data_IF_926896533047
#
_entry.id   IF_926896533047
#
_cell.length_a   1.000
_cell.length_b   1.000
_cell.length_c   1.000
_cell.angle_alpha   90.00
_cell.angle_beta   90.00
_cell.angle_gamma   90.00
#
_symmetry.space_group_name_H-M   'P 1'
#
loop_
_entity.id
_entity.type
_entity.pdbx_description
1 polymer ?
#
# COMPACT_ATOMS: atom_id res chain seq x y z
N UNK A 1 15.20 16.16 -3.70
CA UNK A 1 14.64 15.19 -3.68
C UNK A 1 15.72 13.89 -3.90
N UNK A 2 14.80 13.03 -2.80
CA UNK A 2 14.98 11.66 -1.97
C UNK A 2 15.95 10.56 -2.98
N UNK A 3 15.04 11.18 -4.41
CA UNK A 3 15.82 10.08 -5.39
C UNK A 3 15.85 10.66 -7.13
N UNK A 4 15.95 12.15 -6.88
CA UNK A 4 16.11 12.60 -7.94
C UNK A 4 17.17 11.79 -9.08
N UNK A 5 18.44 11.38 -8.63
CA UNK A 5 18.94 10.43 -9.40
C UNK A 5 18.96 9.39 -10.03
N UNK A 6 17.86 8.34 -9.13
CA UNK A 6 16.84 7.55 -10.37
C UNK A 6 15.62 7.66 -11.17
N UNK A 7 15.16 8.90 -10.80
CA UNK A 7 13.98 9.66 -11.62
C UNK A 7 14.44 10.43 -12.87
N UNK A 8 16.10 10.76 -12.47
CA UNK A 8 16.63 11.63 -14.02
C UNK A 8 16.98 10.64 -14.61
N UNK A 9 17.13 9.01 -14.41
CA UNK A 9 17.50 7.39 -15.49
C UNK A 9 16.37 7.19 -16.22
N UNK A 10 15.39 7.42 -15.52
CA UNK A 10 14.12 7.20 -16.17
C UNK A 10 14.17 7.67 -17.31
N UNK A 11 13.16 6.67 -18.15
CA UNK A 11 12.26 7.21 -19.78
C UNK A 11 11.16 7.48 -18.94
N UNK A 12 10.87 8.30 -19.87
CA UNK A 12 9.11 9.00 -20.08
C UNK A 12 8.65 7.82 -20.21
N UNK A 13 8.55 6.59 -20.88
CA UNK A 13 7.64 5.64 -20.70
C UNK A 13 7.75 4.83 -19.49
N UNK A 14 8.91 4.71 -18.39
CA UNK A 14 8.74 4.07 -17.87
C UNK A 14 8.48 4.43 -16.11
N UNK A 15 8.30 6.43 -16.18
CA UNK A 15 7.68 6.91 -15.66
C UNK A 15 6.28 6.98 -15.87
N UNK A 16 5.55 6.98 -16.99
CA UNK A 16 3.88 6.32 -17.28
C UNK A 16 3.96 4.94 -16.54
N UNK A 17 4.77 4.43 -16.48
CA UNK A 17 4.14 3.15 -16.33
C UNK A 17 4.39 2.79 -14.72
N UNK A 18 5.19 3.72 -14.06
CA UNK A 18 5.07 3.08 -12.45
C UNK A 18 3.57 4.06 -12.11
N UNK A 19 3.52 5.28 -12.59
CA UNK A 19 2.05 6.13 -12.33
C UNK A 19 0.74 5.05 -12.64
N UNK A 20 0.56 4.45 -13.76
CA UNK A 20 -0.23 3.55 -14.20
C UNK A 20 -0.67 2.31 -13.30
N UNK A 21 0.50 1.55 -12.63
CA UNK A 21 0.50 0.68 -12.25
C UNK A 21 0.92 -0.51 -13.01
N UNK A 22 0.93 -1.76 -12.63
CA UNK A 22 0.64 -2.75 -13.09
C UNK A 22 -0.86 -3.60 -13.33
N UNK A 23 -1.16 -3.77 -12.09
CA UNK A 23 -2.43 -4.13 -11.83
C UNK A 23 -3.19 -3.64 -10.77
N UNK A 24 -3.88 -4.32 -10.21
CA UNK A 24 -5.29 -3.24 -9.15
C UNK A 24 -4.57 -3.25 -7.63
N UNK A 25 -3.54 -3.94 -7.23
CA UNK A 25 -2.49 -4.11 -6.38
C UNK A 25 -1.31 -3.64 -6.25
N UNK A 26 -0.47 -3.80 -7.54
CA UNK A 26 0.81 -3.71 -7.86
C UNK A 26 1.51 -2.78 -8.85
N UNK A 27 2.66 -2.13 -7.88
CA UNK A 27 3.31 -0.85 -9.08
C UNK A 27 3.97 -1.82 -10.56
N UNK A 28 4.59 -1.45 -11.47
CA UNK A 28 5.34 -2.15 -12.17
C UNK A 28 6.84 -2.04 -11.88
N UNK A 29 7.41 -3.09 -11.97
CA UNK A 29 9.28 -3.48 -11.85
C UNK A 29 9.69 -2.03 -12.95
N UNK A 30 11.16 -1.49 -12.70
CA UNK A 30 11.77 -1.32 -13.54
C UNK A 30 13.02 -2.09 -13.36
N UNK A 31 13.37 -3.12 -14.00
CA UNK A 31 14.46 -3.85 -14.02
C UNK A 31 15.82 -3.43 -14.16
N UNK A 32 15.95 -2.79 -15.06
CA UNK A 32 17.49 -1.96 -15.64
C UNK A 32 17.78 -1.30 -14.75
N UNK A 33 16.71 -0.07 -13.83
CA UNK A 33 17.10 0.27 -12.74
C UNK A 33 17.55 0.12 -11.11
N UNK A 34 16.84 -1.39 -11.30
CA UNK A 34 16.24 -2.44 -10.36
C UNK A 34 15.58 -1.92 -9.09
N UNK A 35 14.49 -1.38 -9.96
CA UNK A 35 13.05 -1.04 -9.10
C UNK A 35 12.31 -2.06 -8.68
N UNK A 36 12.14 -2.80 -8.08
CA UNK A 36 10.93 -3.87 -7.80
C UNK A 36 9.56 -3.40 -7.75
N UNK A 37 8.88 -4.44 -8.45
CA UNK A 37 7.53 -4.11 -8.14
C UNK A 37 6.44 -3.90 -6.24
N UNK A 38 6.11 -2.84 -6.29
CA UNK A 38 5.72 -3.21 -4.92
C UNK A 38 4.36 -3.42 -4.63
N UNK A 39 3.99 -3.93 -3.64
CA UNK A 39 2.36 -4.43 -3.21
C UNK A 39 1.86 -3.41 -2.50
N UNK A 40 0.46 -2.79 -2.98
CA UNK A 40 -0.22 -1.83 -2.45
C UNK A 40 -1.37 -2.41 -1.90
N UNK A 41 -1.68 -2.18 -0.54
CA UNK A 41 -3.10 -2.42 -0.51
C UNK A 41 -3.56 -1.30 0.44
N UNK A 42 -5.11 -1.73 0.39
CA UNK A 42 -5.88 -0.74 1.39
C UNK A 42 -6.06 -1.77 2.89
N UNK A 43 -7.19 -0.18 3.15
CA UNK A 43 -7.98 -1.53 4.72
C UNK A 43 -8.71 0.04 5.63
N UNK A 44 -9.98 0.45 5.60
CA UNK A 44 -10.38 1.08 6.40
C UNK A 44 -10.74 1.11 7.96
N UNK A 45 -10.55 -0.06 8.34
CA UNK A 45 -10.57 -0.96 9.64
C UNK A 45 -9.86 -1.95 9.60
N UNK A 46 -8.35 -1.66 9.60
CA UNK A 46 -7.29 -2.86 9.02
C UNK A 46 -6.71 -3.39 7.64
N UNK A 47 -5.73 -3.76 7.63
CA UNK A 47 -5.32 -4.22 5.97
C UNK A 47 -6.25 -5.04 5.83
N UNK A 48 -6.26 -5.05 4.55
CA UNK A 48 -7.16 -5.50 3.55
C UNK A 48 -6.35 -5.77 2.36
N UNK A 49 -5.66 -7.61 2.49
CA UNK A 49 -4.84 -7.43 1.06
C UNK A 49 -5.88 -9.03 0.40
N UNK A 50 -6.11 -8.80 -0.25
CA UNK A 50 -6.59 -9.90 -1.43
C UNK A 50 -5.74 -10.88 -1.12
N UNK A 51 -6.18 -12.11 -0.97
CA UNK A 51 -5.17 -13.80 -1.19
C UNK A 51 -4.96 -13.73 -2.54
N UNK A 52 -6.41 -13.53 -3.71
CA UNK A 52 -6.34 -14.21 -4.96
C UNK A 52 -5.86 -12.94 -6.08
N UNK A 53 -6.28 -13.17 -6.80
CA UNK A 53 -6.48 -11.73 -8.26
C UNK A 53 -7.35 -11.13 -7.23
N UNK A 54 -6.52 -9.80 -7.54
CA UNK A 54 -7.43 -8.34 -7.02
C UNK A 54 -9.05 -7.99 -7.44
N UNK A 55 -9.39 -7.68 -6.72
CA UNK A 55 -10.46 -6.89 -7.25
C UNK A 55 -11.05 -5.76 -6.95
N UNK A 56 -11.64 -4.62 -8.04
CA UNK A 56 -11.86 -3.32 -7.45
C UNK A 56 -13.49 -3.38 -6.37
N UNK A 57 -13.81 -4.85 -6.61
CA UNK A 57 -14.93 -4.21 -5.24
C UNK A 57 -14.72 -4.87 -4.03
N UNK A 58 -13.33 -5.37 -3.87
CA UNK A 58 -13.00 -6.22 -2.51
C UNK A 58 -14.08 -7.38 -2.13
N UNK A 59 -14.67 -8.00 -2.97
CA UNK A 59 -15.29 -9.02 -2.84
C UNK A 59 -14.86 -10.28 -2.60
N UNK A 60 -13.39 -10.79 -3.18
CA UNK A 60 -12.65 -11.61 -2.80
C UNK A 60 -12.20 -11.56 -1.65
N UNK A 61 -11.73 -13.12 -0.93
CA UNK A 61 -10.88 -13.33 0.22
C UNK A 61 -9.96 -12.80 0.57
N UNK A 62 -10.09 -11.78 1.58
CA UNK A 62 -8.73 -11.20 2.42
C UNK A 62 -7.90 -12.13 3.20
N UNK A 63 -6.75 -11.71 3.62
CA UNK A 63 -5.61 -11.78 4.49
C UNK A 63 -6.12 -11.71 5.59
N UNK A 64 -5.73 -12.90 6.56
CA UNK A 64 -6.87 -11.86 8.07
C UNK A 64 -5.11 -10.79 8.82
N UNK A 65 -6.53 -9.98 9.26
CA UNK A 65 -5.22 -8.90 9.65
C UNK A 65 -6.42 -8.29 10.80
N UNK A 66 -5.51 -7.22 12.06
CA UNK A 66 -6.21 -7.12 12.88
C UNK A 66 -7.37 -6.05 12.57
N UNK A 67 -8.21 -6.13 13.18
CA UNK A 67 -9.44 -4.79 13.10
C UNK A 67 -9.45 -3.69 14.06
N UNK A 68 -9.26 -2.54 12.85
CA UNK A 68 -8.95 -1.34 13.95
C UNK A 68 -10.22 -0.62 14.11
N UNK A 69 -10.47 0.43 14.55
CA UNK A 69 -11.73 1.03 14.92
C UNK A 69 -11.59 2.20 12.87
N UNK A 70 -12.84 2.68 12.72
CA UNK A 70 -12.73 3.24 11.65
C UNK A 70 -12.20 4.67 11.70
N UNK A 71 -11.52 5.37 10.95
CA UNK A 71 -10.95 6.84 10.67
C UNK A 71 -12.06 7.67 11.60
N UNK A 72 -13.20 7.79 11.29
CA UNK A 72 -14.07 8.52 11.68
C UNK A 72 -13.84 8.52 13.75
N UNK A 73 -13.79 7.27 14.14
CA UNK A 73 -14.07 6.23 15.19
C UNK A 73 -12.46 7.41 15.94
N UNK A 74 -11.97 6.73 15.24
CA UNK A 74 -10.06 6.80 15.83
C UNK A 74 -10.16 8.90 15.75
N UNK A 75 -10.95 9.53 14.41
CA UNK A 75 -10.49 11.18 14.91
C UNK A 75 -11.43 12.00 16.26
N UNK A 76 -12.46 11.20 16.53
CA UNK A 76 -13.36 10.85 18.09
C UNK A 76 -12.45 11.68 19.03
N UNK A 77 -10.83 10.45 19.06
CA UNK A 77 -10.34 11.03 20.08
C UNK A 77 -9.81 12.07 20.58
N UNK A 78 -9.42 13.49 19.64
CA UNK A 78 -9.03 14.02 18.99
C UNK A 78 -7.48 14.16 19.68
N UNK A 79 -7.03 12.86 19.36
CA UNK A 79 -5.17 12.43 20.37
C UNK A 79 -4.80 11.96 18.99
N UNK A 80 -3.11 12.21 18.05
CA UNK A 80 -2.81 11.81 17.34
C UNK A 80 -2.25 10.39 17.97
N UNK A 81 -1.82 10.35 18.80
CA UNK A 81 -1.02 8.99 19.72
C UNK A 81 -1.84 7.80 19.20
N UNK A 82 -3.00 7.93 19.30
CA UNK A 82 -3.51 6.62 19.27
C UNK A 82 -3.86 6.50 17.69
N UNK A 83 -3.62 7.58 17.01
CA UNK A 83 -3.33 7.28 15.39
C UNK A 83 -2.18 6.88 15.09
N UNK A 84 -1.17 6.98 15.68
CA UNK A 84 0.27 6.68 15.40
C UNK A 84 0.40 4.93 15.85
N UNK A 85 -0.68 5.07 17.02
CA UNK A 85 -0.58 3.65 17.62
C UNK A 85 -1.15 2.54 17.02
N UNK A 86 -2.43 2.96 15.72
CA UNK A 86 -3.19 2.17 15.03
C UNK A 86 -2.24 1.93 13.19
N UNK A 87 -2.03 3.14 12.98
CA UNK A 87 -0.70 3.25 12.35
C UNK A 87 0.72 2.03 12.37
N UNK A 88 0.61 2.01 13.58
CA UNK A 88 2.11 1.03 13.84
C UNK A 88 1.12 0.03 13.82
N UNK A 89 0.17 -0.47 14.01
CA UNK A 89 -0.33 -2.24 14.21
C UNK A 89 -0.80 -1.87 12.58
N UNK A 90 -1.23 -1.08 11.87
CA UNK A 90 -1.68 -1.75 10.21
C UNK A 90 -0.26 -2.05 9.47
N UNK A 91 1.02 -1.24 9.91
CA UNK A 91 2.08 -1.30 9.22
C UNK A 91 2.88 -2.72 9.55
N UNK A 92 2.81 -3.17 10.99
CA UNK A 92 3.39 -4.52 11.18
C UNK A 92 2.48 -5.58 10.29
N UNK A 93 1.02 -5.59 10.70
CA UNK A 93 0.12 -6.29 9.73
C UNK A 93 0.78 -6.21 8.32
N UNK A 94 0.80 -5.23 7.28
CA UNK A 94 1.32 -5.15 6.15
C UNK A 94 3.22 -5.57 6.23
N UNK A 95 3.81 -5.69 6.82
CA UNK A 95 4.90 -5.96 7.03
C UNK A 95 5.17 -7.79 7.11
N UNK A 96 4.36 -8.28 7.57
CA UNK A 96 3.79 -9.65 7.81
C UNK A 96 3.36 -10.19 6.68
N UNK A 97 2.59 -9.45 5.58
CA UNK A 97 2.32 -9.76 4.66
C UNK A 97 2.62 -10.14 3.45
N UNK A 98 4.46 -9.64 3.42
CA UNK A 98 5.28 -9.17 2.49
C UNK A 98 5.23 -8.20 1.72
#
# INVERSE_FOLDING_TARGET
MKHGDLVSRMTLEEKCALLAGKDVWHTREIPRLNIPAITLSDGPSGLRKQAGEGDHLGLNASTKATCIPSAATLACSWDATVSEAMGTVVGRDAANQG
#
